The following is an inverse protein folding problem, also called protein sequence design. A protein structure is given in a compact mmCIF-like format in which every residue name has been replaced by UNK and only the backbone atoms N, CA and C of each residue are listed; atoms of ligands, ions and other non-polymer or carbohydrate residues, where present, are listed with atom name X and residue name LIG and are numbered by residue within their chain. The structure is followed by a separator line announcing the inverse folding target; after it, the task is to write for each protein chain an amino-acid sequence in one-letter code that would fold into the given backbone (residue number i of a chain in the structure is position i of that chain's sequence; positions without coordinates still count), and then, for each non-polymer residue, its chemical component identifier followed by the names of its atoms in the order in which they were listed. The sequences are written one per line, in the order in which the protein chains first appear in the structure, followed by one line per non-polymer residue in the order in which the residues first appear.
data_IF_574082634504
#
_entry.id   IF_574082634504
#
_cell.length_a   1.000
_cell.length_b   1.000
_cell.length_c   1.000
_cell.angle_alpha   90.00
_cell.angle_beta   90.00
_cell.angle_gamma   90.00
#
_symmetry.space_group_name_H-M   'P 1'
#
loop_
_entity.id
_entity.type
_entity.pdbx_description
1 polymer ?
#
# COMPACT_ATOMS: atom_id res chain seq x y z
N UNK A 1 6.45 -30.84 -9.70
CA UNK A 1 6.52 -28.70 -9.60
C UNK A 1 5.06 -28.48 -8.96
N UNK A 2 4.60 -28.38 -7.54
CA UNK A 2 3.83 -27.39 -7.04
C UNK A 2 4.00 -25.23 -7.11
N UNK A 3 3.48 -24.97 -7.96
CA UNK A 3 3.54 -23.31 -8.66
C UNK A 3 2.99 -23.43 -7.04
N UNK A 4 3.09 -22.75 -5.95
CA UNK A 4 2.49 -22.04 -5.00
C UNK A 4 2.44 -20.80 -5.92
N UNK A 5 1.31 -20.33 -6.36
CA UNK A 5 0.90 -18.95 -6.79
C UNK A 5 0.91 -17.87 -5.71
N UNK A 6 1.81 -17.51 -5.02
CA UNK A 6 1.24 -16.14 -4.06
C UNK A 6 0.65 -15.40 -4.39
N UNK A 7 -0.87 -15.30 -4.09
CA UNK A 7 -1.63 -14.21 -4.72
C UNK A 7 -1.43 -13.30 -4.20
N UNK A 8 -0.25 -12.20 -4.09
CA UNK A 8 0.33 -11.15 -3.53
C UNK A 8 -0.83 -10.17 -4.94
N UNK A 9 -2.36 -10.67 -4.84
CA UNK A 9 -3.70 -9.73 -6.11
C UNK A 9 -3.95 -8.70 -5.09
N UNK A 10 -3.77 -8.34 -4.07
CA UNK A 10 -4.18 -7.25 -2.85
C UNK A 10 -3.39 -6.80 -2.20
N UNK A 11 -3.32 -5.23 -2.16
CA UNK A 11 -2.66 -4.35 -1.18
C UNK A 11 -3.51 -3.86 -0.32
N UNK A 12 -3.04 -4.54 1.13
CA UNK A 12 -3.72 -3.77 2.27
C UNK A 12 -3.27 -2.77 2.74
N UNK A 13 -4.35 -1.26 3.29
CA UNK A 13 -3.95 -0.08 3.14
C UNK A 13 -4.69 0.49 4.96
N UNK A 14 -3.70 0.26 5.59
CA UNK A 14 -4.55 0.90 6.98
C UNK A 14 -4.30 2.19 7.18
N UNK A 15 -3.15 3.13 6.59
CA UNK A 15 -3.21 4.64 6.40
C UNK A 15 -4.11 5.53 5.73
N UNK A 16 -4.88 6.27 6.33
CA UNK A 16 -5.60 7.21 6.03
C UNK A 16 -4.81 8.18 4.76
N UNK A 17 -4.01 8.42 5.10
CA UNK A 17 -2.94 9.53 4.34
C UNK A 17 -2.84 8.90 2.93
N UNK A 18 -2.02 7.61 3.25
CA UNK A 18 -1.94 6.33 1.56
C UNK A 18 -3.00 6.31 1.20
N UNK A 19 -3.92 6.04 1.58
CA UNK A 19 -5.33 5.83 0.95
C UNK A 19 -5.40 7.29 0.25
N UNK A 20 -6.02 8.44 0.82
CA UNK A 20 -5.74 9.69 -0.01
C UNK A 20 -4.84 9.90 -0.94
N UNK A 21 -3.73 9.26 -0.99
CA UNK A 21 -2.67 9.62 -1.99
C UNK A 21 -2.65 8.32 -3.32
N UNK A 22 -3.17 7.37 -2.92
CA UNK A 22 -3.40 6.07 -4.02
C UNK A 22 -4.86 6.61 -4.51
N UNK A 23 -5.84 7.48 -4.07
CA UNK A 23 -7.19 7.59 -4.50
C UNK A 23 -6.83 9.29 -5.60
N UNK A 24 -5.87 9.88 -5.26
CA UNK A 24 -5.24 11.00 -5.93
C UNK A 24 -4.77 10.47 -7.04
N UNK A 25 -4.06 9.32 -7.31
CA UNK A 25 -3.50 8.74 -8.64
C UNK A 25 -4.22 7.58 -9.41
N UNK A 26 -5.74 7.78 -8.89
CA UNK A 26 -6.65 7.56 -9.57
C UNK A 26 -7.15 5.65 -9.09
N UNK A 27 -6.26 5.47 -8.35
CA UNK A 27 -6.19 3.81 -7.64
C UNK A 27 -7.74 3.57 -7.16
N UNK A 28 -8.83 2.56 -7.39
CA UNK A 28 -9.98 2.10 -6.64
C UNK A 28 -9.83 0.97 -5.36
N UNK A 29 -10.53 1.34 -4.64
CA UNK A 29 -10.30 -0.34 -3.37
C UNK A 29 -11.33 -1.02 -3.82
N UNK A 30 -11.09 -2.17 -3.49
CA UNK A 30 -12.32 -3.90 -3.98
C UNK A 30 -12.91 -3.41 -2.89
N UNK A 31 -11.95 -3.37 -1.40
CA UNK A 31 -13.43 -3.41 -0.33
C UNK A 31 -12.30 -2.75 1.04
N UNK A 32 -13.56 -1.37 1.45
CA UNK A 32 -13.19 -1.32 3.03
C UNK A 32 -13.99 -2.22 4.36
N UNK A 33 -13.14 -2.14 5.35
CA UNK A 33 -13.24 -2.85 6.62
C UNK A 33 -12.55 -2.88 7.64
N UNK A 34 -12.67 -2.74 8.94
CA UNK A 34 -11.93 -3.06 10.03
C UNK A 34 -12.12 -4.32 10.19
N UNK A 35 -10.68 -3.89 11.17
CA UNK A 35 -9.69 -5.11 11.14
C UNK A 35 -10.40 -5.69 12.80
N UNK A 36 -10.84 -7.04 12.56
CA UNK A 36 -11.49 -7.50 13.96
C UNK A 36 -11.13 -7.40 15.14
N UNK A 37 -9.65 -7.16 15.40
CA UNK A 37 -9.12 -7.30 17.10
C UNK A 37 -9.22 -5.47 17.22
N UNK A 38 -8.52 -4.55 16.29
CA UNK A 38 -8.06 -3.15 17.04
C UNK A 38 -9.53 -2.38 16.37
N UNK A 39 -10.20 -2.87 15.45
CA UNK A 39 -11.27 -1.82 14.67
C UNK A 39 -10.77 -0.72 14.02
N UNK A 40 -9.05 -1.20 13.29
CA UNK A 40 -9.02 -0.38 12.76
C UNK A 40 -9.36 -0.53 11.11
N UNK A 41 -9.57 0.76 10.55
CA UNK A 41 -9.89 0.97 9.28
C UNK A 41 -9.14 0.59 8.48
N UNK A 42 -9.15 -0.46 7.20
CA UNK A 42 -8.40 -0.72 5.90
C UNK A 42 -8.96 -1.06 4.75
N UNK A 43 -8.35 -0.28 3.50
CA UNK A 43 -8.70 -0.69 2.54
C UNK A 43 -7.95 -1.27 1.48
N UNK A 44 -8.46 -2.21 0.65
CA UNK A 44 -8.04 -3.19 -0.06
C UNK A 44 -7.98 -2.86 -1.45
N UNK A 45 -6.43 -2.39 -1.62
CA UNK A 45 -6.44 -2.01 -3.38
C UNK A 45 -6.41 -3.20 -4.69
N UNK A 46 -5.81 -3.11 -5.66
CA UNK A 46 -5.65 -4.16 -6.33
C UNK A 46 -4.24 -4.33 -6.29
N UNK A 47 -3.57 -5.07 -6.26
CA UNK A 47 -1.88 -5.26 -6.31
C UNK A 47 -1.19 -5.45 -7.46
N UNK A 48 -1.63 -4.05 -8.54
CA UNK A 48 -0.10 -3.95 -9.60
C UNK A 48 0.61 -3.37 -9.42
N UNK A 49 1.90 -3.25 -11.10
CA UNK A 49 2.88 -3.20 -11.01
C UNK A 49 3.08 -1.41 -10.70
N UNK A 50 1.29 -0.92 -11.04
CA UNK A 50 1.71 1.10 -11.04
C UNK A 50 1.21 0.81 -9.56
N UNK A 51 0.58 0.15 -8.98
CA UNK A 51 0.29 0.81 -7.52
C UNK A 51 1.70 0.45 -6.73
N UNK A 52 2.54 -0.47 -7.17
CA UNK A 52 4.19 -0.89 -6.92
C UNK A 52 4.87 0.62 -7.03
N UNK A 53 4.50 1.04 -8.40
CA UNK A 53 5.46 2.39 -8.59
C UNK A 53 5.47 3.47 -7.98
N UNK A 54 3.53 3.83 -7.59
CA UNK A 54 2.87 4.63 -6.78
C UNK A 54 3.48 4.45 -5.66
N UNK A 55 3.83 3.30 -4.72
CA UNK A 55 3.86 3.77 -3.06
C UNK A 55 5.29 3.22 -3.27
N UNK A 56 6.18 3.44 -4.31
CA UNK A 56 7.76 3.58 -3.97
C UNK A 56 7.99 4.96 -4.64
N UNK A 57 7.59 4.84 -5.03
CA UNK A 57 7.44 7.11 -5.50
C UNK A 57 6.86 7.62 -4.08
N UNK A 58 6.20 7.41 -3.27
CA UNK A 58 5.90 8.04 -2.60
C UNK A 58 6.89 7.84 -0.98
N UNK A 59 7.30 6.53 -1.45
CA UNK A 59 8.42 6.27 -0.14
C UNK A 59 9.73 7.09 0.11
N UNK A 60 9.88 7.29 -1.37
CA UNK A 60 11.17 8.05 -2.01
C UNK A 60 10.80 9.68 -2.08
N UNK A 61 9.56 10.09 -1.95
CA UNK A 61 9.46 11.37 -1.67
C UNK A 61 9.06 11.81 -0.39
N UNK A 62 9.20 11.15 0.46
CA UNK A 62 8.94 11.37 2.00
C UNK A 62 10.01 11.57 2.66
N UNK A 63 9.96 12.70 3.70
CA UNK A 63 11.45 13.05 4.24
C UNK A 63 11.60 12.14 5.10
N UNK A 64 10.48 11.67 5.78
CA UNK A 64 10.68 10.33 7.34
C UNK A 64 11.46 8.99 6.87
N UNK A 65 11.49 8.85 5.12
CA UNK A 65 12.24 7.80 4.85
C UNK A 65 13.09 7.80 3.86
N UNK A 66 14.14 9.07 4.00
CA UNK A 66 15.38 9.73 3.41
C UNK A 66 16.52 9.93 3.87
N UNK A 67 15.87 9.65 5.84
CA UNK A 67 17.20 9.58 6.82
C UNK A 67 17.70 8.11 6.75
N UNK A 68 17.01 7.01 6.37
CA UNK A 68 17.78 6.10 6.58
C UNK A 68 18.88 5.83 5.95
N UNK A 69 19.41 6.59 4.94
CA UNK A 69 20.30 6.50 3.97
C UNK A 69 21.56 6.96 4.05
N UNK A 70 21.58 7.97 5.38
CA UNK A 70 22.58 8.79 6.06
C UNK A 70 23.58 8.08 7.04
N UNK A 71 23.23 6.84 7.22
CA UNK A 71 23.92 5.96 8.73
C UNK A 71 24.98 5.02 7.79
N UNK A 72 25.43 4.84 6.48
CA UNK A 72 26.50 4.18 6.24
C UNK A 72 27.33 4.86 6.08
#
# INVERSE_FOLDING_TARGET
MVITMQYKLVYICFSKNQKHYLKSKGHKFLFKGLHPINHKAFWVFVNDFVLEQDLKERKRNNPRFNNDNKLK
#
